data_IF_995849357231
#
_entry.id   IF_995849357231
#
_cell.length_a   1.000
_cell.length_b   1.000
_cell.length_c   1.000
_cell.angle_alpha   90.00
_cell.angle_beta   90.00
_cell.angle_gamma   90.00
#
_symmetry.space_group_name_H-M   'P 1'
#
loop_
_entity.id
_entity.type
_entity.pdbx_description
1 polymer ?
#
# COMPACT_ATOMS: atom_id res chain seq x y z
N UNK A 1 0.06 -11.83 15.29
CA UNK A 1 0.97 -11.23 14.49
C UNK A 1 0.94 -9.89 13.33
N UNK A 2 -0.27 -9.11 13.98
CA UNK A 2 0.07 -7.44 13.98
C UNK A 2 1.50 -6.83 14.72
N UNK A 3 1.57 -7.31 15.77
CA UNK A 3 2.75 -6.58 16.27
C UNK A 3 4.05 -6.86 15.58
N UNK A 4 4.24 -8.03 15.11
CA UNK A 4 5.60 -7.92 13.96
C UNK A 4 5.63 -7.14 12.92
N UNK A 5 4.43 -7.12 12.31
CA UNK A 5 4.37 -6.20 10.93
C UNK A 5 4.54 -4.44 11.92
N UNK A 6 4.08 -4.22 12.97
CA UNK A 6 4.14 -3.00 13.29
C UNK A 6 5.37 -2.27 13.58
N UNK A 7 5.78 -3.23 14.25
CA UNK A 7 7.74 -3.34 15.04
C UNK A 7 8.36 -3.24 13.45
N UNK A 8 7.90 -3.71 12.47
CA UNK A 8 8.73 -3.86 10.70
C UNK A 8 8.24 -2.89 10.25
N UNK A 9 7.01 -2.26 10.56
CA UNK A 9 6.65 -1.31 9.58
C UNK A 9 7.41 -0.01 9.89
N UNK A 10 7.20 0.40 10.86
CA UNK A 10 8.00 1.61 11.48
C UNK A 10 9.29 2.12 10.85
N UNK A 11 10.21 1.01 11.19
CA UNK A 11 11.78 0.99 10.52
C UNK A 11 11.46 1.44 9.02
N UNK A 12 10.65 0.43 8.52
CA UNK A 12 10.47 0.68 7.01
C UNK A 12 10.33 2.06 6.41
N UNK A 13 9.27 2.12 7.15
CA UNK A 13 8.90 4.04 7.12
C UNK A 13 10.22 5.31 7.05
N UNK A 14 10.71 4.76 8.13
CA UNK A 14 11.77 5.49 8.16
C UNK A 14 13.32 5.57 6.85
N UNK A 15 13.37 3.98 7.43
CA UNK A 15 14.33 3.52 6.00
C UNK A 15 14.07 4.26 4.67
N UNK A 16 12.49 3.73 4.02
CA UNK A 16 12.20 4.50 3.25
C UNK A 16 12.31 5.89 3.06
N UNK A 17 11.74 6.59 4.10
CA UNK A 17 12.36 8.29 3.89
C UNK A 17 13.58 8.57 3.92
N UNK A 18 14.59 7.57 4.06
CA UNK A 18 16.14 7.90 3.93
C UNK A 18 16.57 7.58 2.15
N UNK A 19 15.93 6.75 2.39
CA UNK A 19 16.07 6.43 0.40
C UNK A 19 15.19 7.46 -0.11
N UNK A 20 14.31 8.05 -0.17
CA UNK A 20 13.43 8.43 -0.97
C UNK A 20 14.30 9.94 -1.78
N UNK A 21 15.59 10.23 -1.05
CA UNK A 21 16.34 11.07 -1.12
C UNK A 21 17.92 10.59 -1.94
N UNK A 22 17.43 9.34 -2.04
CA UNK A 22 19.02 8.61 -2.97
C UNK A 22 17.98 7.78 -4.31
N UNK A 23 17.08 6.98 -4.34
CA UNK A 23 16.70 6.07 -5.24
C UNK A 23 16.00 6.41 -6.27
N UNK A 24 14.94 8.16 -5.48
CA UNK A 24 13.92 8.71 -5.78
C UNK A 24 12.43 8.36 -5.92
N UNK A 25 11.50 8.89 -5.25
CA UNK A 25 10.30 8.65 -4.92
C UNK A 25 9.43 7.57 -5.59
N UNK A 26 9.38 7.80 -7.11
CA UNK A 26 9.23 7.05 -8.41
C UNK A 26 9.35 5.60 -7.99
N UNK A 27 10.60 5.43 -8.09
CA UNK A 27 10.85 3.41 -7.72
C UNK A 27 10.83 3.12 -6.48
N UNK A 28 10.31 3.68 -5.48
CA UNK A 28 10.18 3.62 -4.21
C UNK A 28 8.61 3.23 -4.04
N UNK A 29 7.86 4.29 -4.70
CA UNK A 29 6.62 3.86 -5.08
C UNK A 29 6.24 2.72 -6.01
N UNK A 30 6.80 2.32 -6.62
CA UNK A 30 6.54 1.32 -7.32
C UNK A 30 6.80 0.02 -7.02
N UNK A 31 8.41 0.02 -5.97
CA UNK A 31 8.91 -1.04 -5.05
C UNK A 31 7.59 -1.49 -4.22
N UNK A 32 6.95 -0.67 -3.42
CA UNK A 32 5.86 -0.66 -2.91
C UNK A 32 4.63 -1.33 -3.50
N UNK A 33 3.87 -0.89 -4.10
CA UNK A 33 3.09 -1.53 -5.16
C UNK A 33 3.35 -3.18 -5.94
N UNK A 34 4.48 -3.12 -5.71
CA UNK A 34 4.96 -4.73 -6.74
C UNK A 34 5.00 -5.57 -5.57
N UNK A 35 5.72 -5.42 -4.03
CA UNK A 35 5.62 -5.96 -3.06
C UNK A 35 4.14 -6.40 -2.69
N UNK A 36 3.11 -5.01 -2.63
CA UNK A 36 1.88 -5.06 -2.32
C UNK A 36 0.93 -6.40 -2.73
N UNK A 37 1.14 -6.25 -4.32
CA UNK A 37 0.52 -6.89 -5.29
C UNK A 37 1.37 -8.70 -4.69
N UNK A 38 2.61 -9.07 -4.65
CA UNK A 38 3.54 -10.18 -4.11
C UNK A 38 2.60 -10.50 -2.78
N UNK A 39 2.12 -9.97 -1.80
CA UNK A 39 1.67 -10.11 -0.33
C UNK A 39 0.10 -10.37 -0.70
N UNK A 40 -0.64 -9.72 -1.39
CA UNK A 40 -1.99 -10.14 -1.74
C UNK A 40 -1.67 -11.51 -2.83
N UNK A 41 -1.34 -11.90 -3.72
CA UNK A 41 -1.20 -13.16 -3.82
C UNK A 41 -0.81 -14.35 -3.27
N UNK A 42 0.72 -13.24 -2.29
CA UNK A 42 0.88 -15.09 -1.21
C UNK A 42 -0.25 -15.10 -0.30
N UNK A 43 -0.92 -14.64 0.07
CA UNK A 43 -2.00 -14.77 0.86
C UNK A 43 -3.49 -15.40 0.41
N UNK A 44 -3.27 -15.14 -1.27
CA UNK A 44 -4.30 -16.50 -1.55
C UNK A 44 -3.52 -17.66 -1.78
N UNK A 45 -2.34 -17.93 -1.78
CA UNK A 45 -1.90 -19.33 -1.37
C UNK A 45 -1.16 -19.81 0.69
N UNK A 46 -0.74 -18.96 0.84
CA UNK A 46 -0.21 -18.95 2.28
C UNK A 46 -1.27 -19.90 3.37
N UNK A 47 -1.03 -20.97 2.98
CA UNK A 47 -2.03 -21.91 4.47
C UNK A 47 -1.44 -21.65 5.68
N UNK A 48 0.27 -22.00 5.61
CA UNK A 48 0.75 -22.08 6.96
C UNK A 48 1.40 -20.63 7.97
N UNK A 49 1.64 -21.19 8.99
CA UNK A 49 2.01 -19.79 9.94
C UNK A 49 3.03 -19.26 9.44
N UNK A 50 4.36 -19.69 9.13
CA UNK A 50 5.37 -19.38 9.16
C UNK A 50 5.15 -18.79 7.75
N UNK A 51 4.56 -19.05 6.68
CA UNK A 51 4.40 -18.30 5.51
C UNK A 51 4.12 -16.97 5.30
N UNK A 52 2.95 -16.92 6.49
CA UNK A 52 2.24 -15.77 7.11
C UNK A 52 3.16 -14.75 7.64
N UNK A 53 3.74 -15.62 8.46
CA UNK A 53 4.86 -14.12 9.18
C UNK A 53 6.03 -13.89 8.29
N UNK A 54 6.27 -14.58 7.35
CA UNK A 54 7.36 -14.13 6.04
C UNK A 54 6.64 -13.16 5.07
N UNK A 55 5.12 -13.35 4.44
CA UNK A 55 4.49 -12.21 4.11
C UNK A 55 4.45 -10.99 4.63
N UNK A 56 4.67 -10.45 6.17
CA UNK A 56 4.58 -9.55 6.94
C UNK A 56 5.82 -8.62 6.14
N UNK A 57 6.78 -9.66 5.86
CA UNK A 57 8.00 -8.59 5.63
C UNK A 57 7.61 -7.36 4.11
N UNK A 58 6.87 -8.41 3.10
CA UNK A 58 6.26 -7.56 1.77
C UNK A 58 5.48 -6.75 2.50
N UNK A 59 4.46 -7.41 3.51
CA UNK A 59 3.42 -5.85 3.78
C UNK A 59 4.33 -4.86 4.40
N UNK A 60 5.34 -5.42 5.78
CA UNK A 60 6.05 -3.59 5.98
C UNK A 60 6.64 -2.72 4.91
N UNK A 61 6.99 -3.54 3.33
CA UNK A 61 7.47 -2.70 2.56
C UNK A 61 6.69 -1.63 2.22
N UNK A 62 5.42 -2.71 1.69
CA UNK A 62 4.45 -1.89 1.25
C UNK A 62 4.02 -0.68 1.90
N UNK A 63 3.26 -0.89 3.40
CA UNK A 63 2.56 -0.70 3.80
C UNK A 63 3.54 0.98 4.61
N UNK A 64 4.86 0.57 4.99
CA UNK A 64 5.78 1.70 5.15
C UNK A 64 6.46 3.06 4.13
N UNK A 65 6.41 2.04 2.88
CA UNK A 65 6.64 3.12 1.51
C UNK A 65 5.62 4.10 1.83
N UNK A 66 4.36 3.72 1.38
CA UNK A 66 2.96 4.58 1.29
C UNK A 66 3.38 4.95 2.40
N UNK A 67 3.00 4.99 3.58
CA UNK A 67 2.92 5.89 4.98
C UNK A 67 4.11 6.55 4.96
N UNK A 68 5.28 6.20 4.96
CA UNK A 68 6.53 7.36 4.85
C UNK A 68 6.81 8.15 3.54
N UNK A 69 6.46 7.78 2.41
CA UNK A 69 6.81 8.52 1.33
C UNK A 69 5.62 9.14 0.43
N UNK A 70 4.06 8.50 0.64
CA UNK A 70 2.95 8.70 -0.55
C UNK A 70 2.82 9.82 -0.44
N UNK A 71 2.42 10.29 1.21
CA UNK A 71 2.08 12.23 0.74
C UNK A 71 3.08 12.68 0.29
N UNK A 72 4.52 12.84 0.69
CA UNK A 72 5.46 13.63 -0.31
C UNK A 72 5.58 13.29 -2.13
N UNK A 73 5.52 12.41 -2.17
CA UNK A 73 4.84 11.85 -3.50
C UNK A 73 3.50 12.77 -4.13
N UNK A 74 2.60 12.75 -3.43
CA UNK A 74 1.34 13.56 -4.06
C UNK A 74 1.63 14.93 -3.83
N UNK A 75 2.26 15.67 -2.52
CA UNK A 75 2.76 16.94 -2.64
C UNK A 75 4.06 17.31 -3.74
N UNK A 76 4.35 16.86 -4.48
CA UNK A 76 5.36 16.72 -5.30
C UNK A 76 4.50 16.76 -6.79
N UNK A 77 3.89 15.71 -6.98
CA UNK A 77 2.49 16.38 -7.99
C UNK A 77 2.32 17.53 -8.23
N UNK A 78 1.85 18.05 -7.24
CA UNK A 78 1.58 19.51 -7.07
C UNK A 78 1.87 20.93 -6.56
N UNK A 79 2.92 21.11 -7.21
CA UNK A 79 4.11 22.66 -6.53
C UNK A 79 3.18 24.12 -6.34
N UNK A 80 3.86 23.72 -5.19
CA UNK A 80 2.81 25.35 -4.88
C UNK A 80 1.08 25.05 -4.49
N UNK A 81 0.89 23.68 -3.80
CA UNK A 81 -0.39 23.78 -3.32
C UNK A 81 0.09 22.42 -2.41
N UNK A 82 1.01 22.43 -1.73
CA UNK A 82 1.04 21.14 -0.71
C UNK A 82 0.38 21.24 0.40
N UNK A 83 -0.98 21.84 0.39
CA UNK A 83 -1.48 21.99 1.84
C UNK A 83 -3.06 21.26 1.33
N UNK A 84 -3.11 21.56 0.26
CA UNK A 84 -4.61 21.14 -0.55
C UNK A 84 -3.62 19.15 -1.09
N UNK A 85 -2.79 18.86 -1.39
CA UNK A 85 -2.44 18.07 -1.93
C UNK A 85 -1.95 17.01 -0.46
N UNK A 86 -2.13 17.22 0.62
CA UNK A 86 -2.22 16.62 1.72
C UNK A 86 -3.77 16.63 2.11
N UNK A 87 -4.14 17.72 2.20
CA UNK A 87 -6.05 17.19 2.44
C UNK A 87 -6.35 16.62 1.47
N UNK A 88 -6.28 16.56 0.27
CA UNK A 88 -6.21 15.50 -1.01
C UNK A 88 -6.44 13.90 -0.66
N UNK A 89 -4.66 13.70 -0.03
CA UNK A 89 -4.07 12.82 0.43
C UNK A 89 -4.83 11.97 1.53
N UNK A 90 -5.36 12.87 2.51
CA UNK A 90 -5.64 12.00 3.62
C UNK A 90 -7.40 12.56 3.59
N UNK A 91 -8.10 12.87 2.81
CA UNK A 91 -9.16 12.98 2.57
C UNK A 91 -9.54 11.23 1.73
N UNK A 92 -8.90 10.97 0.95
CA UNK A 92 -9.03 9.94 -0.26
C UNK A 92 -8.51 8.51 0.41
N UNK A 93 -7.56 8.58 1.75
CA UNK A 93 -6.67 7.67 1.92
C UNK A 93 -8.43 7.23 3.55
N UNK A 94 -8.83 8.50 3.80
CA UNK A 94 -10.27 8.31 4.89
C UNK A 94 -11.10 7.09 4.08
N UNK A 95 -11.66 8.06 2.95
CA UNK A 95 -12.73 7.54 2.12
C UNK A 95 -12.42 6.08 1.42
N UNK A 96 -11.07 6.07 1.22
CA UNK A 96 -10.98 4.52 0.98
C UNK A 96 -10.84 3.54 1.84
N UNK A 97 -10.47 3.48 3.43
CA UNK A 97 -10.78 2.94 4.09
C UNK A 97 -12.61 2.94 4.75
N UNK A 98 -13.32 3.71 4.63
CA UNK A 98 -14.58 3.96 4.62
C UNK A 98 -14.92 2.57 3.75
N UNK A 99 -14.76 2.69 2.63
CA UNK A 99 -15.36 2.01 0.80
C UNK A 99 -14.31 0.64 1.16
N UNK A 100 -13.52 0.16 1.60
CA UNK A 100 -12.83 -0.84 1.03
C UNK A 100 -13.24 -1.72 2.79
N UNK A 101 -13.47 -0.81 3.76
CA UNK A 101 -14.37 -1.64 5.32
C UNK A 101 -15.91 -2.28 4.47
N UNK A 102 -16.11 -1.46 3.87
CA UNK A 102 -18.09 -1.71 3.60
C UNK A 102 -17.38 -2.78 2.73
N UNK A 103 -17.25 -2.87 1.65
CA UNK A 103 -16.85 -3.74 0.68
C UNK A 103 -16.07 -5.14 1.32
N UNK A 104 -15.31 -4.79 1.91
CA UNK A 104 -15.17 -6.16 2.80
C UNK A 104 -15.77 -7.01 3.43
N UNK A 105 -16.69 -6.40 4.38
CA UNK A 105 -17.66 -6.75 5.68
C UNK A 105 -19.02 -7.47 4.27
N UNK A 106 -18.94 -6.42 3.50
CA UNK A 106 -20.08 -7.82 2.18
C UNK A 106 -19.72 -8.62 1.42
N UNK A 107 -18.68 -8.61 1.04
CA UNK A 107 -17.72 -9.52 -0.02
C UNK A 107 -17.72 -11.03 1.53
N UNK A 108 -17.18 -10.52 2.60
CA UNK A 108 -17.26 -11.55 3.51
C UNK A 108 -18.16 -12.51 3.86
N UNK A 109 -19.17 -11.63 4.21
CA UNK A 109 -20.54 -11.84 4.53
C UNK A 109 -21.32 -13.17 3.24
N UNK A 110 -21.19 -12.51 2.16
CA UNK A 110 -21.90 -13.25 0.89
C UNK A 110 -20.69 -14.66 0.40
N UNK A 111 -19.59 -13.93 0.41
CA UNK A 111 -18.85 -15.12 -0.52
C UNK A 111 -17.83 -15.97 0.46
N UNK A 112 -17.30 -16.04 1.47
CA UNK A 112 -16.00 -15.94 2.21
C UNK A 112 -15.31 -14.92 2.14
N UNK A 113 -14.40 -14.56 3.38
CA UNK A 113 -13.10 -14.13 3.52
C UNK A 113 -12.12 -14.21 2.10
N UNK A 114 -12.06 -15.55 1.35
CA UNK A 114 -11.00 -15.21 0.18
C UNK A 114 -11.34 -14.72 -0.54
N UNK A 115 -12.54 -14.27 -0.85
CA UNK A 115 -13.24 -13.61 -2.54
C UNK A 115 -12.52 -12.38 -2.02
N UNK A 116 -12.36 -11.90 -0.49
CA UNK A 116 -11.55 -10.10 -0.16
C UNK A 116 -10.21 -10.12 -0.74
N UNK A 117 -9.28 -10.86 -0.45
CA UNK A 117 -8.20 -11.24 -1.17
C UNK A 117 -8.41 -10.93 -2.81
N UNK A 118 -9.27 -11.26 -3.83
CA UNK A 118 -9.56 -11.55 -4.49
C UNK A 118 -9.58 -9.50 -5.15
N UNK A 119 -10.27 -9.19 -4.76
CA UNK A 119 -10.74 -7.78 -5.22
C UNK A 119 -9.57 -7.10 -4.40
N UNK A 120 -9.03 -7.22 -3.27
CA UNK A 120 -7.77 -6.69 -3.07
C UNK A 120 -6.79 -6.65 -4.11
N UNK A 121 -6.53 -7.78 -4.83
CA UNK A 121 -5.37 -8.43 -5.99
C UNK A 121 -5.83 -7.30 -7.34
N UNK A 122 -7.33 -7.33 -7.57
CA UNK A 122 -7.76 -6.51 -8.90
C UNK A 122 -7.29 -5.20 -8.58
N UNK A 123 -7.45 -4.92 -7.12
CA UNK A 123 -7.19 -3.32 -7.34
C UNK A 123 -5.76 -3.09 -6.63
N UNK A 124 -5.33 -3.77 -6.60
CA UNK A 124 -3.65 -3.59 -6.20
C UNK A 124 -2.95 -3.32 -8.18
N UNK A 125 -3.44 -4.30 -8.96
CA UNK A 125 -3.22 -4.53 -10.36
C UNK A 125 -3.85 -3.25 -10.63
N UNK A 126 -5.13 -2.71 -10.69
CA UNK A 126 -5.61 -1.12 -11.52
C UNK A 126 -4.11 -0.13 -10.81
N UNK A 127 -3.79 -0.25 -9.45
CA UNK A 127 -3.12 0.45 -9.23
C UNK A 127 -1.90 1.14 -9.86
N UNK A 128 -1.40 -0.32 -9.73
CA UNK A 128 0.25 -0.50 -10.44
C UNK A 128 0.02 -0.38 -12.08
N UNK A 129 -1.21 -0.10 -12.49
CA UNK A 129 -1.79 0.66 -14.27
C UNK A 129 -1.60 2.04 -13.99
N UNK A 130 -2.28 2.49 -13.14
CA UNK A 130 -2.65 4.02 -12.69
C UNK A 130 -0.98 4.72 -12.47
N UNK A 131 -0.41 4.16 -11.72
CA UNK A 131 1.17 4.25 -11.35
C UNK A 131 2.04 4.53 -12.66
N UNK A 132 2.01 3.76 -14.00
CA UNK A 132 2.58 3.18 -14.99
C UNK A 132 2.03 4.31 -15.56
N UNK A 133 0.65 4.75 -15.86
CA UNK A 133 0.26 5.99 -16.59
C UNK A 133 0.67 7.28 -15.99
N UNK A 134 1.27 7.26 -14.74
CA UNK A 134 1.37 8.83 -14.34
C UNK A 134 2.80 8.94 -15.38
N UNK A 135 2.58 10.50 -15.84
CA UNK A 135 3.79 10.79 -16.55
C UNK A 135 4.17 11.56 -15.38
N UNK A 136 5.61 11.89 -15.41
CA UNK A 136 6.78 12.24 -14.67
C UNK A 136 6.59 14.00 -15.25
N UNK A 137 6.11 15.01 -14.57
CA UNK A 137 6.35 16.56 -15.07
C UNK A 137 7.61 17.00 -14.62
#
# INVERSE_FOLDING_TARGET
>A
MMGTAAGLEIPTMLIAGYFAKRLGKRLLMCIAVVAGLCFYAGMLLAHAPATLLGLQLLNAIYIGILGGIGMLYFQDLMPGQAGSATTLYTNTIRVGWIIAGSLAGIAAEIWNYHAVFWFALVMIVATMFCLARIKDV
#
